data_IF_374920344636
#
_entry.id   IF_374920344636
#
_cell.length_a   1.000
_cell.length_b   1.000
_cell.length_c   1.000
_cell.angle_alpha   90.00
_cell.angle_beta   90.00
_cell.angle_gamma   90.00
#
_symmetry.space_group_name_H-M   'P 1'
#
loop_
_entity.id
_entity.type
_entity.pdbx_description
1 polymer ?
#
# COMPACT_ATOMS: atom_id res chain seq x y z
N UNK A 1 -13.35 -16.11 7.47
CA UNK A 1 -11.83 -16.56 7.55
C UNK A 1 -11.32 -15.20 7.22
N UNK A 2 -10.99 -14.47 6.84
CA UNK A 2 -10.61 -13.37 6.11
C UNK A 2 -10.50 -11.84 7.16
N UNK A 3 -11.95 -11.52 7.95
CA UNK A 3 -12.20 -10.76 8.64
C UNK A 3 -11.48 -11.27 9.90
N UNK A 4 -11.23 -12.30 10.45
CA UNK A 4 -10.66 -13.01 11.60
C UNK A 4 -8.97 -12.73 11.37
N UNK A 5 -8.37 -13.23 10.59
CA UNK A 5 -7.38 -12.88 9.93
C UNK A 5 -6.79 -11.47 10.03
N UNK A 6 -7.62 -10.46 9.47
CA UNK A 6 -7.38 -9.18 9.71
C UNK A 6 -7.75 -8.74 10.78
N UNK A 7 -8.78 -9.28 11.92
CA UNK A 7 -8.45 -8.50 13.03
C UNK A 7 -7.32 -9.14 14.31
N UNK A 8 -7.20 -10.10 13.65
CA UNK A 8 -5.27 -10.58 14.35
C UNK A 8 -4.78 -10.17 14.04
N UNK A 9 -4.32 -9.31 13.03
CA UNK A 9 -3.15 -8.20 12.62
C UNK A 9 -3.56 -7.29 12.63
N UNK A 10 -4.66 -6.69 13.14
CA UNK A 10 -4.77 -5.67 13.72
C UNK A 10 -4.89 -5.06 15.40
N UNK A 11 -4.81 -6.54 16.27
CA UNK A 11 -4.43 -6.72 17.32
C UNK A 11 -2.78 -7.07 17.83
N UNK A 12 -2.63 -7.44 16.79
CA UNK A 12 -1.07 -7.82 16.82
C UNK A 12 -0.19 -6.28 16.65
N UNK A 13 -0.69 -5.34 16.14
CA UNK A 13 0.07 -4.19 15.52
C UNK A 13 0.04 -3.25 16.74
N UNK A 14 -1.59 -3.10 17.70
CA UNK A 14 -1.96 -2.70 18.78
C UNK A 14 -1.26 -3.24 19.69
N UNK A 15 -0.96 -4.18 20.10
CA UNK A 15 0.13 -4.87 20.77
C UNK A 15 1.66 -4.31 20.70
N UNK A 16 2.23 -4.48 19.67
CA UNK A 16 3.73 -3.79 19.05
C UNK A 16 3.09 -2.18 18.73
N UNK A 17 2.13 -1.47 19.21
CA UNK A 17 2.40 -0.10 19.27
C UNK A 17 2.82 0.25 20.95
N UNK A 18 1.78 -0.49 21.85
CA UNK A 18 2.03 -0.87 23.25
C UNK A 18 3.48 -1.01 23.80
N UNK A 19 3.96 -1.76 22.68
CA UNK A 19 5.46 -2.05 23.42
C UNK A 19 6.70 -0.50 22.77
N UNK A 20 7.42 0.02 23.60
CA UNK A 20 8.12 0.69 23.47
C UNK A 20 9.58 0.65 22.66
N UNK A 21 9.80 -0.50 22.58
CA UNK A 21 10.56 -1.36 21.86
C UNK A 21 10.37 -1.38 20.57
N UNK A 22 9.49 -1.37 20.00
CA UNK A 22 8.45 -2.04 18.92
C UNK A 22 9.28 -0.60 17.84
N UNK A 23 9.03 -1.29 16.19
CA UNK A 23 9.21 -0.17 15.60
C UNK A 23 8.04 0.63 15.45
N UNK A 24 7.14 0.36 15.37
CA UNK A 24 5.62 0.85 15.11
C UNK A 24 5.52 1.67 16.54
N UNK A 25 5.78 2.04 17.38
CA UNK A 25 5.74 2.38 19.26
C UNK A 25 6.42 3.92 18.62
N UNK A 26 8.09 3.56 18.15
CA UNK A 26 9.00 4.73 17.75
C UNK A 26 8.43 5.31 16.51
N UNK A 27 7.56 4.90 15.73
CA UNK A 27 7.32 6.00 14.64
C UNK A 27 6.16 6.29 14.97
N UNK A 28 5.31 6.11 15.98
CA UNK A 28 4.15 6.54 16.21
C UNK A 28 4.85 7.85 17.17
N UNK A 29 5.30 7.83 18.26
CA UNK A 29 6.13 8.94 19.02
C UNK A 29 6.84 9.46 18.14
N UNK A 30 7.51 9.43 17.14
CA UNK A 30 7.73 10.57 16.24
C UNK A 30 6.87 11.24 15.86
N UNK A 31 5.87 10.53 15.27
CA UNK A 31 4.96 11.56 14.57
C UNK A 31 3.85 12.07 15.70
N UNK A 32 3.70 11.67 16.24
CA UNK A 32 2.87 12.18 17.72
C UNK A 32 3.49 13.64 18.29
N UNK A 33 5.04 13.85 18.36
CA UNK A 33 6.23 15.11 18.67
C UNK A 33 5.65 15.58 17.73
N UNK A 34 5.93 15.35 16.15
CA UNK A 34 5.90 16.38 14.85
C UNK A 34 4.41 16.58 15.31
N UNK A 35 3.63 16.08 15.05
CA UNK A 35 1.80 16.15 15.14
C UNK A 35 1.44 17.87 16.27
N UNK A 36 2.42 17.35 17.39
CA UNK A 36 2.33 18.34 18.42
C UNK A 36 3.12 19.92 17.89
N UNK A 37 4.14 19.60 17.24
CA UNK A 37 4.28 20.86 16.46
C UNK A 37 3.44 21.55 15.22
N UNK A 38 3.13 20.85 14.91
CA UNK A 38 2.10 21.13 13.84
C UNK A 38 0.92 21.77 14.31
N UNK A 39 0.16 21.20 15.32
CA UNK A 39 -1.03 21.76 16.09
C UNK A 39 -0.08 22.81 16.75
N UNK A 40 0.51 23.13 17.05
CA UNK A 40 1.07 24.63 17.71
C UNK A 40 0.96 25.37 17.43
N UNK A 41 1.58 25.18 15.77
CA UNK A 41 1.33 26.43 14.56
C UNK A 41 -0.02 26.75 13.60
N UNK A 42 -0.82 26.07 14.51
CA UNK A 42 -2.10 26.02 14.21
C UNK A 42 -2.53 27.54 14.98
N UNK A 43 -2.50 28.25 15.64
CA UNK A 43 -2.27 29.25 16.33
C UNK A 43 -3.95 29.01 17.14
N UNK A 44 -4.50 27.90 17.71
CA UNK A 44 -5.82 27.81 18.45
C UNK A 44 -5.24 28.24 20.00
N UNK A 45 -6.53 27.67 20.79
CA UNK A 45 -6.01 28.13 22.25
C UNK A 45 -5.42 26.94 23.10
N UNK A 46 -5.35 27.13 23.92
CA UNK A 46 -4.10 25.69 24.62
C UNK A 46 -4.80 24.19 24.62
N UNK A 47 -6.04 24.68 25.08
CA UNK A 47 -7.16 23.59 24.99
C UNK A 47 -7.37 23.06 24.03
N UNK A 48 -7.63 23.72 23.29
CA UNK A 48 -8.35 23.50 21.72
C UNK A 48 -7.08 22.59 20.91
N UNK A 49 -5.82 23.23 21.05
CA UNK A 49 -4.30 22.34 20.52
C UNK A 49 -4.09 21.07 21.10
N UNK A 50 -4.33 21.34 22.79
CA UNK A 50 -4.01 19.53 23.50
C UNK A 50 -4.89 18.85 22.75
N UNK A 51 -6.44 19.43 22.45
CA UNK A 51 -6.98 18.29 22.04
C UNK A 51 -7.17 17.60 20.65
N UNK A 52 -6.74 18.74 19.78
CA UNK A 52 -6.69 18.67 18.43
C UNK A 52 -5.20 17.61 18.66
N UNK A 53 -4.59 17.45 18.85
CA UNK A 53 -2.78 16.99 19.17
C UNK A 53 -2.90 15.67 19.43
N UNK A 54 -3.86 15.33 20.82
CA UNK A 54 -4.61 13.80 20.87
C UNK A 54 -5.73 13.45 19.89
N UNK A 55 -6.35 14.01 18.93
CA UNK A 55 -6.67 13.56 18.19
C UNK A 55 -6.17 13.17 16.82
N UNK A 56 -5.19 13.98 16.64
CA UNK A 56 -4.32 13.60 15.67
C UNK A 56 -3.36 12.53 15.80
N UNK A 57 -2.90 12.52 16.89
CA UNK A 57 -2.11 10.82 17.26
C UNK A 57 -2.67 9.86 17.24
N UNK A 58 -4.50 9.97 17.72
CA UNK A 58 -5.27 8.82 17.83
C UNK A 58 -5.51 8.50 16.11
N UNK A 59 -5.91 9.58 15.52
CA UNK A 59 -5.93 9.23 13.74
C UNK A 59 -4.69 8.30 13.08
N UNK A 60 -3.63 8.93 13.75
CA UNK A 60 -2.19 8.39 13.32
C UNK A 60 -1.79 6.77 13.77
N UNK A 61 -2.29 6.62 15.19
CA UNK A 61 -2.04 5.37 15.22
C UNK A 61 -3.16 4.25 14.49
N UNK A 62 -4.35 5.12 14.44
CA UNK A 62 -5.48 4.03 13.19
C UNK A 62 -4.77 3.83 12.47
N UNK A 63 -4.34 4.65 11.49
CA UNK A 63 -4.10 4.40 10.50
C UNK A 63 -2.57 3.37 10.37
N UNK A 64 -1.60 3.84 11.17
CA UNK A 64 -0.47 2.35 11.64
C UNK A 64 -1.41 1.56 12.03
N UNK A 65 -2.37 0.83 12.34
CA UNK A 65 -3.06 -0.38 12.85
C UNK A 65 -3.67 -0.45 10.97
N UNK A 66 -3.84 0.27 10.14
CA UNK A 66 -4.61 -0.26 9.10
C UNK A 66 -3.82 -0.76 8.03
N UNK A 67 -2.40 -0.32 8.25
CA UNK A 67 -1.05 -0.62 7.57
C UNK A 67 -1.10 -2.25 6.73
N UNK A 68 -1.02 -2.59 5.67
CA UNK A 68 -0.77 -3.87 5.22
C UNK A 68 0.54 -4.91 5.04
N UNK A 69 0.11 -5.93 5.50
CA UNK A 69 1.22 -6.66 5.28
C UNK A 69 1.83 -6.27 4.01
N UNK A 70 3.04 -6.35 4.23
CA UNK A 70 4.22 -6.34 2.80
C UNK A 70 4.14 -5.20 2.24
N UNK A 71 3.83 -3.88 2.88
CA UNK A 71 4.29 -3.02 2.93
C UNK A 71 5.49 -2.44 3.65
N UNK A 72 6.79 -1.63 3.02
CA UNK A 72 7.53 -1.52 4.58
C UNK A 72 7.10 -0.13 5.35
N UNK A 73 6.63 -0.25 6.48
CA UNK A 73 6.65 0.48 7.57
C UNK A 73 7.91 1.81 7.63
N UNK A 74 7.36 2.77 6.78
CA UNK A 74 7.65 3.73 7.04
C UNK A 74 7.63 5.09 7.90
N UNK A 75 8.49 6.04 8.16
CA UNK A 75 8.12 7.06 8.72
C UNK A 75 6.85 7.70 7.84
N UNK A 76 5.94 8.58 8.74
CA UNK A 76 4.70 9.34 7.99
C UNK A 76 5.79 10.59 7.50
N UNK A 77 5.24 10.50 6.40
CA UNK A 77 5.86 12.36 5.82
C UNK A 77 5.01 13.33 6.25
N UNK A 78 5.87 14.60 6.12
CA UNK A 78 5.06 15.29 6.57
C UNK A 78 3.39 16.23 6.08
N UNK A 79 3.65 16.20 4.69
CA UNK A 79 2.47 16.10 4.20
C UNK A 79 1.34 15.22 4.39
N UNK A 80 1.74 14.02 5.43
CA UNK A 80 0.58 13.17 6.01
C UNK A 80 0.40 13.88 6.97
N UNK A 81 1.63 14.48 8.26
CA UNK A 81 1.24 14.47 9.15
C UNK A 81 0.22 16.12 9.21
N UNK A 82 0.34 16.82 8.34
CA UNK A 82 -0.38 18.13 7.88
C UNK A 82 -1.73 17.74 7.56
N UNK A 83 -2.11 16.43 7.07
CA UNK A 83 -3.47 16.13 6.29
C UNK A 83 -3.83 15.10 7.91
N UNK A 84 -3.44 14.53 8.66
CA UNK A 84 -3.62 14.05 10.04
C UNK A 84 -3.91 15.26 11.00
N UNK A 85 -3.55 16.24 10.87
CA UNK A 85 -4.03 17.30 11.58
C UNK A 85 -5.01 17.98 11.13
N UNK A 86 -5.41 18.24 9.50
CA UNK A 86 -6.78 18.89 9.29
C UNK A 86 -8.09 17.78 9.78
N UNK A 87 -7.33 16.71 9.14
CA UNK A 87 -8.97 15.72 9.49
C UNK A 87 -9.45 15.47 11.25
N UNK A 88 -8.35 15.74 12.07
CA UNK A 88 -8.14 15.47 13.53
C UNK A 88 -9.07 17.01 13.74
N UNK A 89 -8.87 18.36 13.34
CA UNK A 89 -9.50 19.55 13.30
C UNK A 89 -11.09 19.51 13.01
N UNK A 90 -11.16 18.75 11.86
CA UNK A 90 -12.84 18.11 11.26
C UNK A 90 -13.35 17.62 12.02
N UNK A 91 -13.22 16.18 12.97
CA UNK A 91 -13.66 15.47 13.92
C UNK A 91 -13.74 15.78 15.09
N UNK A 92 -12.76 16.82 15.72
CA UNK A 92 -13.28 17.41 17.03
C UNK A 92 -14.02 18.69 16.88
N UNK A 93 -14.81 19.16 15.40
CA UNK A 93 -15.50 19.90 14.97
C UNK A 93 -14.66 21.40 15.36
N UNK A 94 -13.50 21.84 15.73
CA UNK A 94 -12.27 23.00 15.12
C UNK A 94 -12.05 23.21 14.31
N UNK A 95 -12.48 25.11 14.33
CA UNK A 95 -12.23 26.08 13.08
C UNK A 95 -10.96 26.33 12.46
N UNK A 96 -10.40 25.87 11.82
CA UNK A 96 -9.07 26.53 11.90
C UNK A 96 -8.89 27.79 10.58
N UNK A 97 -8.30 28.70 11.06
CA UNK A 97 -8.41 29.52 10.27
C UNK A 97 -7.96 29.69 8.85
N UNK A 98 -8.82 30.17 7.84
CA UNK A 98 -9.40 30.02 6.05
C UNK A 98 -10.01 28.84 6.11
N UNK A 99 -11.03 28.65 6.60
CA UNK A 99 -12.13 27.89 5.85
C UNK A 99 -12.71 26.52 6.78
N UNK A 100 -13.52 26.09 5.97
CA UNK A 100 -14.48 24.93 6.70
C UNK A 100 -13.37 23.33 7.08
N UNK A 101 -12.43 23.54 6.92
CA UNK A 101 -11.39 22.37 6.72
C UNK A 101 -10.34 22.36 7.16
N UNK A 102 -9.71 24.16 7.51
CA UNK A 102 -8.17 24.03 7.44
C UNK A 102 -7.49 23.97 6.25
N UNK A 103 -7.78 23.02 5.16
CA UNK A 103 -6.82 22.42 4.31
C UNK A 103 -5.70 23.31 3.76
N UNK A 104 -6.37 24.24 3.03
CA UNK A 104 -5.58 25.08 2.12
C UNK A 104 -5.24 26.59 3.17
N UNK A 105 -5.29 26.67 4.32
CA UNK A 105 -4.02 27.18 4.92
C UNK A 105 -2.90 26.58 5.69
N UNK A 106 -3.27 25.29 6.37
CA UNK A 106 -2.38 24.41 6.28
C UNK A 106 -1.08 23.93 4.79
N UNK A 107 -1.89 23.99 4.21
CA UNK A 107 -1.25 24.11 2.72
C UNK A 107 -0.45 25.02 2.61
N UNK A 108 -1.25 26.40 2.24
CA UNK A 108 -0.05 27.19 2.41
C UNK A 108 0.94 27.56 3.02
N UNK A 109 0.37 27.17 4.85
CA UNK A 109 2.08 27.52 5.74
C UNK A 109 2.95 26.55 5.48
N UNK A 110 2.79 24.99 4.85
CA UNK A 110 4.04 24.27 4.39
C UNK A 110 4.16 24.10 3.50
N UNK A 111 3.58 24.49 2.63
CA UNK A 111 4.56 25.04 0.95
C UNK A 111 3.85 23.85 0.04
N UNK A 112 2.49 23.15 0.71
CA UNK A 112 2.22 21.89 -0.15
C UNK A 112 1.31 22.60 -1.12
N UNK A 113 1.00 21.58 -1.96
CA UNK A 113 -0.21 21.63 -3.20
C UNK A 113 -1.55 21.16 -2.18
N UNK A 114 -2.81 22.68 -2.51
CA UNK A 114 -3.71 22.12 -1.87
C UNK A 114 -4.46 20.91 -2.40
N UNK A 115 -4.41 20.79 -3.52
CA UNK A 115 -5.27 19.32 -4.52
C UNK A 115 -4.86 18.42 -3.69
N UNK A 116 -3.61 18.03 -3.48
CA UNK A 116 -2.76 16.89 -3.11
C UNK A 116 -2.82 16.09 -1.86
N UNK A 117 -3.17 17.52 -0.97
CA UNK A 117 -3.41 17.88 0.08
C UNK A 117 -4.69 17.17 0.60
N UNK A 118 -5.71 17.89 -0.04
CA UNK A 118 -7.52 17.60 0.02
C UNK A 118 -7.49 15.80 -0.41
N UNK A 119 -6.84 15.69 -1.49
CA UNK A 119 -6.89 13.97 -1.64
C UNK A 119 -6.59 13.27 -0.37
N UNK A 120 -5.30 12.96 0.23
CA UNK A 120 -4.86 12.62 1.38
C UNK A 120 -5.92 13.03 2.37
N UNK A 121 -6.30 13.85 2.52
CA UNK A 121 -7.33 14.49 3.44
C UNK A 121 -8.71 13.07 3.43
N UNK A 122 -9.39 12.91 2.36
CA UNK A 122 -9.87 12.59 1.86
C UNK A 122 -9.63 10.84 2.05
N UNK A 123 -8.64 10.65 1.53
CA UNK A 123 -7.94 9.29 1.77
C UNK A 123 -8.16 8.68 3.27
N UNK A 124 -7.89 9.66 4.15
CA UNK A 124 -7.38 9.56 5.59
C UNK A 124 -8.85 9.19 6.12
N UNK A 125 -9.62 10.28 5.94
CA UNK A 125 -11.21 9.95 5.99
C UNK A 125 -12.21 8.90 5.95
N UNK A 126 -11.72 8.47 4.64
CA UNK A 126 -12.29 6.91 3.89
C UNK A 126 -11.23 5.86 5.08
N UNK A 127 -10.01 5.58 5.25
CA UNK A 127 -9.50 4.99 6.19
C UNK A 127 -10.33 4.89 7.71
N UNK A 128 -10.22 5.97 8.21
CA UNK A 128 -11.14 6.14 9.44
C UNK A 128 -12.66 5.64 9.55
N UNK A 129 -13.09 5.95 8.69
CA UNK A 129 -14.60 5.51 8.65
C UNK A 129 -14.88 3.97 8.00
N UNK A 130 -13.33 3.96 7.57
CA UNK A 130 -13.60 1.68 7.17
C UNK A 130 -13.25 1.14 8.97
N UNK A 131 -12.23 1.85 9.04
CA UNK A 131 -11.75 1.12 10.59
C UNK A 131 -13.07 1.20 11.62
N UNK A 132 -13.49 2.66 11.46
CA UNK A 132 -15.12 2.54 12.29
C UNK A 132 -16.26 1.58 11.80
N UNK A 133 -16.24 0.91 10.79
CA UNK A 133 -17.22 0.56 10.40
C UNK A 133 -17.26 -1.24 10.60
N UNK A 134 -15.41 -1.79 10.55
CA UNK A 134 -14.73 -2.81 10.97
C UNK A 134 -15.06 -2.72 12.04
N UNK A 135 -14.48 -2.35 13.25
CA UNK A 135 -15.06 -2.43 14.80
C UNK A 135 -16.37 -2.58 15.30
N UNK A 136 -17.17 -1.58 14.78
CA UNK A 136 -18.64 -1.77 14.62
C UNK A 136 -19.66 -3.47 14.56
N UNK A 137 -18.47 -3.58 13.30
CA UNK A 137 -18.88 -5.11 12.88
C UNK A 137 -18.39 -6.15 13.80
N UNK A 138 -17.38 -5.95 14.36
CA UNK A 138 -16.39 -6.58 15.09
C UNK A 138 -17.51 -6.78 16.43
N UNK A 139 -17.75 -5.82 17.26
CA UNK A 139 -18.73 -5.67 18.31
C UNK A 139 -19.74 -6.30 18.17
N UNK A 140 -20.39 -6.02 17.05
CA UNK A 140 -22.07 -7.29 16.52
C UNK A 140 -21.57 -8.60 16.97
N UNK A 141 -20.36 -8.86 16.01
CA UNK A 141 -19.85 -10.76 16.36
C UNK A 141 -19.47 -10.88 17.44
N UNK A 142 -18.86 -10.42 18.50
CA UNK A 142 -18.54 -9.97 19.54
C UNK A 142 -20.06 -10.59 20.71
N UNK A 143 -21.18 -9.55 20.19
CA UNK A 143 -22.47 -10.03 20.58
C UNK A 143 -22.79 -11.08 20.23
N UNK A 144 -22.91 -11.50 19.09
CA UNK A 144 -23.59 -12.66 18.49
C UNK A 144 -22.91 -14.15 19.00
N UNK A 145 -21.60 -14.05 18.99
CA UNK A 145 -20.87 -15.02 18.80
C UNK A 145 -19.94 -15.69 20.98
N UNK A 146 -20.83 -14.98 21.40
CA UNK A 146 -20.31 -15.67 22.92
C UNK A 146 -19.68 -16.65 23.47
N UNK A 147 -19.61 -17.47 22.13
CA UNK A 147 -18.52 -18.82 22.05
C UNK A 147 -18.12 -19.75 21.36
N UNK A 148 -18.21 -18.92 19.95
CA UNK A 148 -17.09 -19.77 18.69
C UNK A 148 -15.79 -18.42 18.70
N UNK A 149 -16.07 -16.99 18.21
CA UNK A 149 -15.26 -16.12 17.48
C UNK A 149 -13.72 -15.74 18.38
N UNK A 150 -14.01 -15.78 19.74
CA UNK A 150 -12.98 -15.54 20.82
C UNK A 150 -11.75 -16.97 20.38
N UNK A 151 -11.64 -18.07 21.05
CA UNK A 151 -11.79 -19.26 20.24
C UNK A 151 -10.58 -19.26 19.19
N UNK A 152 -11.25 -18.66 17.84
CA UNK A 152 -10.97 -18.70 16.66
C UNK A 152 -9.43 -17.77 16.68
N UNK A 153 -9.98 -16.19 17.15
CA UNK A 153 -8.88 -15.26 17.37
C UNK A 153 -8.08 -15.78 18.11
N UNK A 154 -8.06 -16.88 19.59
CA UNK A 154 -7.01 -17.14 20.20
C UNK A 154 -6.09 -17.85 19.56
N UNK A 155 -6.94 -18.90 18.45
CA UNK A 155 -6.34 -19.87 17.94
C UNK A 155 -5.13 -19.65 16.78
N UNK A 156 -5.55 -18.62 15.88
CA UNK A 156 -4.95 -17.80 15.26
C UNK A 156 -3.81 -17.05 15.72
N UNK A 157 -4.06 -16.50 16.93
CA UNK A 157 -2.84 -15.09 17.37
C UNK A 157 -1.47 -16.19 17.70
N UNK A 158 -2.13 -17.39 18.37
CA UNK A 158 -1.18 -18.22 18.76
C UNK A 158 -0.10 -19.16 17.62
N UNK A 159 -0.69 -19.14 16.46
CA UNK A 159 -0.55 -19.67 15.30
C UNK A 159 0.81 -18.78 14.58
N UNK A 160 -0.12 -17.30 14.69
CA UNK A 160 0.88 -16.35 13.94
C UNK A 160 2.50 -16.18 14.95
N UNK A 161 2.01 -16.43 16.35
CA UNK A 161 3.11 -16.13 17.52
C UNK A 161 4.24 -17.38 17.42
N UNK A 162 3.41 -18.48 16.96
CA UNK A 162 4.36 -19.55 16.48
C UNK A 162 5.07 -19.67 15.43
N UNK A 163 4.89 -19.13 14.33
CA UNK A 163 5.24 -18.55 13.08
C UNK A 163 6.12 -17.51 13.07
N UNK A 164 5.57 -16.19 14.00
CA UNK A 164 7.20 -15.35 14.47
C UNK A 164 8.11 -15.95 15.31
N UNK A 165 8.15 -16.91 15.66
CA UNK A 165 9.03 -17.62 16.68
C UNK A 165 9.85 -18.63 15.69
N UNK A 166 9.40 -19.38 14.97
CA UNK A 166 10.16 -20.60 13.92
C UNK A 166 10.75 -19.44 13.28
N UNK A 167 10.31 -18.32 12.31
CA UNK A 167 11.55 -17.40 11.44
C UNK A 167 12.96 -17.11 12.25
N UNK A 168 13.98 -17.76 11.58
CA UNK A 168 15.23 -17.43 11.94
C UNK A 168 15.69 -15.91 12.11
N UNK A 169 15.95 -15.21 13.06
CA UNK A 169 16.68 -13.93 12.97
C UNK A 169 17.13 -13.08 11.97
N UNK A 170 16.44 -12.55 11.37
CA UNK A 170 17.31 -11.93 9.89
C UNK A 170 18.28 -10.84 10.90
N UNK A 171 19.28 -11.02 10.26
CA UNK A 171 20.57 -10.51 10.69
C UNK A 171 20.46 -8.99 10.42
N UNK A 172 21.02 -7.91 11.13
CA UNK A 172 20.57 -6.55 10.74
C UNK A 172 20.94 -6.34 9.51
N UNK A 173 20.17 -5.90 8.70
CA UNK A 173 20.37 -4.90 7.61
C UNK A 173 21.04 -3.57 8.22
N UNK A 174 22.00 -3.27 8.38
CA UNK A 174 22.54 -1.72 8.61
C UNK A 174 21.93 -0.89 7.12
N UNK A 175 20.99 -0.48 8.07
CA UNK A 175 21.16 0.96 7.21
C UNK A 175 21.66 1.93 6.86
N UNK A 176 21.97 2.03 5.63
CA UNK A 176 22.87 2.92 4.51
C UNK A 176 22.05 4.31 4.99
N UNK A 177 22.83 5.25 4.88
CA UNK A 177 22.72 6.92 4.91
C UNK A 177 21.92 7.04 3.46
N UNK A 178 20.47 7.95 3.64
CA UNK A 178 20.45 8.51 2.58
C UNK A 178 20.58 9.99 1.96
N UNK A 179 21.17 9.76 0.89
CA UNK A 179 21.53 11.42 0.03
C UNK A 179 20.37 12.45 0.28
N UNK A 180 20.45 13.68 0.63
CA UNK A 180 19.73 14.61 1.22
C UNK A 180 18.98 15.24 -0.66
N UNK A 181 17.64 16.13 -0.64
CA UNK A 181 16.84 15.95 -1.64
C UNK A 181 17.58 17.92 -2.71
N UNK A 182 17.20 16.93 -3.77
CA UNK A 182 17.15 18.38 -4.76
C UNK A 182 16.13 18.69 -5.76
N UNK A 183 14.98 19.05 -5.82
CA UNK A 183 14.05 19.61 -5.92
C UNK A 183 13.71 19.60 -7.47
N UNK A 184 12.53 18.99 -7.61
CA UNK A 184 11.58 19.20 -9.10
C UNK A 184 11.78 19.65 -10.69
N UNK A 185 11.09 18.70 -11.91
CA UNK A 185 10.01 19.11 -11.56
C UNK A 185 9.53 17.59 -12.52
N UNK A 186 8.11 17.65 -12.24
CA UNK A 186 7.04 16.81 -12.18
C UNK A 186 7.80 16.11 -14.06
N UNK A 187 7.88 14.59 -14.17
CA UNK A 187 6.74 14.42 -15.87
C UNK A 187 6.65 12.64 -15.56
N UNK A 188 5.28 12.39 -16.02
CA UNK A 188 4.76 11.19 -16.45
C UNK A 188 5.24 9.82 -15.75
N UNK A 189 4.47 9.25 -14.85
CA UNK A 189 4.54 8.26 -14.19
C UNK A 189 5.01 7.03 -14.94
N UNK A 190 4.82 7.18 -16.27
CA UNK A 190 4.55 5.68 -17.11
C UNK A 190 6.17 5.93 -17.86
N UNK A 191 6.66 7.54 -17.99
CA UNK A 191 8.25 7.70 -18.33
C UNK A 191 8.98 7.50 -17.34
N UNK A 192 8.62 7.79 -16.09
CA UNK A 192 9.70 7.34 -15.25
C UNK A 192 10.09 6.26 -14.79
N UNK A 193 9.62 5.20 -15.06
CA UNK A 193 9.71 3.78 -15.16
C UNK A 193 10.56 3.12 -15.82
N UNK A 194 10.11 3.46 -17.29
CA UNK A 194 10.86 3.00 -18.50
C UNK A 194 12.35 4.18 -18.37
N UNK A 195 12.39 4.62 -17.79
CA UNK A 195 14.12 5.76 -17.51
C UNK A 195 14.15 5.16 -16.45
N UNK A 196 14.07 4.53 -15.38
CA UNK A 196 14.37 3.85 -14.29
C UNK A 196 15.13 2.48 -14.67
N UNK A 197 14.25 2.41 -15.86
CA UNK A 197 14.86 0.96 -15.85
C UNK A 197 16.19 0.53 -16.92
N UNK A 198 15.84 2.38 -17.62
CA UNK A 198 17.41 2.71 -18.70
C UNK A 198 18.36 3.02 -18.16
N UNK A 199 18.09 4.10 -17.02
CA UNK A 199 19.45 4.30 -16.14
C UNK A 199 20.37 3.57 -15.68
N UNK A 200 20.19 2.22 -15.16
CA UNK A 200 20.88 1.32 -14.85
C UNK A 200 21.14 0.34 -16.13
N UNK A 201 22.29 1.08 -16.64
CA UNK A 201 22.78 0.75 -17.97
C UNK A 201 23.25 -1.05 -18.21
N UNK A 202 22.32 -1.64 -18.09
CA UNK A 202 22.73 -2.94 -18.45
C UNK A 202 21.83 -3.16 -19.76
N UNK A 203 22.44 -3.52 -20.58
CA UNK A 203 21.69 -3.79 -22.04
C UNK A 203 21.49 -5.07 -21.92
N UNK A 204 20.04 -5.49 -22.22
CA UNK A 204 19.57 -6.45 -22.14
C UNK A 204 18.33 -7.31 -21.31
N UNK A 205 18.01 -5.68 -19.83
CA UNK A 205 17.40 -6.16 -19.14
C UNK A 205 15.50 -6.05 -19.06
N UNK A 206 14.83 -6.87 -19.99
CA UNK A 206 13.46 -7.08 -19.48
C UNK A 206 12.25 -6.14 -19.47
N UNK A 207 12.65 -4.80 -19.93
CA UNK A 207 11.21 -4.07 -20.66
C UNK A 207 10.31 -4.24 -21.68
N UNK A 208 10.76 -5.15 -22.38
CA UNK A 208 9.47 -5.87 -23.22
C UNK A 208 8.30 -7.02 -22.68
N UNK A 209 9.13 -7.96 -22.28
CA UNK A 209 8.24 -9.03 -21.26
C UNK A 209 7.01 -8.11 -20.13
N UNK A 210 7.29 -7.01 -19.67
CA UNK A 210 6.20 -6.67 -18.65
C UNK A 210 5.62 -5.94 -19.71
N UNK A 211 5.82 -5.49 -20.25
CA UNK A 211 5.33 -4.67 -21.36
C UNK A 211 4.08 -5.50 -22.01
N UNK A 212 4.44 -6.23 -22.51
CA UNK A 212 3.43 -7.54 -23.27
C UNK A 212 2.46 -8.06 -22.02
N UNK A 213 3.06 -8.45 -20.79
CA UNK A 213 1.89 -8.65 -20.03
C UNK A 213 0.75 -7.97 -19.42
N UNK A 214 1.30 -6.49 -19.37
CA UNK A 214 0.42 -5.25 -18.90
C UNK A 214 -0.44 -5.09 -20.53
N UNK A 215 0.14 -5.18 -21.37
CA UNK A 215 -1.05 -5.63 -22.74
C UNK A 215 -1.81 -6.30 -23.56
N UNK A 216 -1.57 -7.79 -22.21
CA UNK A 216 -2.72 -8.95 -22.14
C UNK A 216 -3.06 -8.77 -21.38
N UNK A 217 -2.97 -8.39 -19.89
CA UNK A 217 -4.21 -7.74 -19.08
C UNK A 217 -5.36 -6.87 -19.51
N UNK A 218 -4.78 -5.53 -20.14
CA UNK A 218 -5.28 -4.72 -20.23
C UNK A 218 -6.00 -5.24 -21.73
N UNK A 219 -5.75 -5.97 -22.31
CA UNK A 219 -7.26 -6.48 -23.46
C UNK A 219 -8.11 -7.64 -22.80
N UNK A 220 -7.48 -8.29 -22.16
CA UNK A 220 -8.97 -9.06 -20.97
C UNK A 220 -9.72 -8.32 -20.55
N UNK A 221 -8.95 -7.04 -19.47
CA UNK A 221 -10.01 -6.36 -19.07
C UNK A 221 -11.14 -5.38 -19.84
N UNK A 222 -10.60 -5.11 -21.35
CA UNK A 222 -10.72 -4.56 -22.15
C UNK A 222 -12.36 -5.46 -22.72
N UNK A 223 -12.13 -6.95 -22.57
CA UNK A 223 -13.22 -7.77 -23.31
C UNK A 223 -14.22 -7.65 -22.29
N UNK A 224 -13.41 -7.70 -20.91
CA UNK A 224 -14.36 -7.84 -19.82
C UNK A 224 -15.80 -6.65 -19.53
N UNK A 225 -15.34 -5.57 -20.25
CA UNK A 225 -15.80 -3.83 -19.56
C UNK A 225 -16.82 -4.28 -21.17
N UNK A 226 -15.99 -4.60 -22.31
CA UNK A 226 -17.11 -4.98 -23.47
C UNK A 226 -18.50 -5.54 -23.60
N UNK A 227 -18.22 -6.81 -22.59
CA UNK A 227 -19.07 -8.17 -22.55
C UNK A 227 -20.36 -7.16 -21.43
N UNK A 228 -19.65 -6.65 -20.43
CA UNK A 228 -20.94 -5.39 -19.44
C UNK A 228 -21.42 -4.85 -20.12
N UNK A 229 -20.76 -4.07 -21.18
CA UNK A 229 -21.60 -3.20 -21.97
C UNK A 229 -22.93 -3.72 -23.06
N UNK A 230 -22.64 -4.86 -23.47
CA UNK A 230 -23.49 -5.42 -24.40
C UNK A 230 -24.59 -5.75 -23.54
N UNK A 231 -24.15 -6.48 -22.38
CA UNK A 231 -25.58 -7.19 -20.87
C UNK A 231 -26.22 -5.96 -21.05
N UNK A 232 -25.54 -4.24 -20.75
CA UNK A 232 -26.09 -3.46 -20.12
C UNK A 232 -27.62 -2.59 -21.33
N UNK A 233 -26.71 -2.90 -22.64
CA UNK A 233 -27.41 -2.31 -23.56
C UNK A 233 -28.60 -3.32 -24.34
N UNK A 234 -28.65 -4.82 -23.47
CA UNK A 234 -30.01 -5.84 -23.93
C UNK A 234 -30.97 -5.28 -23.25
N UNK A 235 -30.24 -5.26 -21.61
CA UNK A 235 -31.42 -4.77 -20.40
C UNK A 235 -31.82 -3.64 -20.85
N UNK A 236 -31.25 -2.54 -21.34
CA UNK A 236 -31.61 -0.89 -21.58
C UNK A 236 -32.85 -1.03 -22.52
N UNK A 237 -32.54 -2.13 -23.50
CA UNK A 237 -33.18 -2.79 -24.60
C UNK A 237 -34.92 -3.12 -24.19
N UNK A 238 -34.77 -4.30 -23.28
CA UNK A 238 -35.64 -4.49 -22.75
C UNK A 238 -36.66 -3.65 -21.84
N UNK A 239 -36.21 -2.72 -21.27
CA UNK A 239 -36.69 -1.83 -20.59
C UNK A 239 -37.26 -0.52 -21.33
N UNK A 240 -36.94 -0.48 -22.25
CA UNK A 240 -37.56 0.60 -23.90
C UNK A 240 -38.74 0.39 -24.01
N UNK A 241 -39.01 -0.47 -23.76
CA UNK A 241 -40.36 -1.64 -24.33
C UNK A 241 -41.25 -1.44 -22.99
N UNK A 242 -41.10 -1.32 -21.78
CA UNK A 242 -41.81 -1.15 -20.86
C UNK A 242 -42.28 0.17 -20.83
N UNK A 243 -41.17 1.14 -21.15
CA UNK A 243 -41.06 2.84 -21.53
C UNK A 243 -42.65 3.06 -22.29
N UNK A 244 -42.30 1.84 -23.33
CA UNK A 244 -43.37 2.56 -24.49
C UNK A 244 -44.73 2.16 -24.60
N UNK A 245 -44.91 1.08 -23.56
CA UNK A 245 -46.16 0.41 -22.52
C UNK A 245 -46.44 1.23 -21.86
N UNK A 246 -45.71 1.83 -20.83
CA UNK A 246 -46.24 3.09 -19.93
C UNK A 246 -46.69 4.28 -20.37
N UNK A 247 -46.33 4.85 -21.68
CA UNK A 247 -46.97 5.85 -22.43
C UNK A 247 -48.05 5.95 -22.94
N UNK A 248 -48.34 4.37 -23.60
CA UNK A 248 -49.59 4.37 -24.12
C UNK A 248 -50.21 2.98 -23.13
N UNK A 249 -50.71 3.12 -22.26
CA UNK A 249 -51.07 2.21 -21.39
C UNK A 249 -52.50 1.38 -22.71
N UNK A 250 -52.97 0.22 -22.73
CA UNK A 250 -54.18 -0.94 -23.17
C UNK A 250 -54.85 -0.62 -22.41
N UNK A 251 -55.92 -0.49 -23.50
CA UNK A 251 -57.14 -0.78 -22.42
C UNK A 251 -57.47 -1.65 -21.55
N UNK A 252 -58.38 -1.24 -20.37
CA UNK A 252 -58.99 -1.68 -19.14
C UNK A 252 -59.22 -3.39 -19.40
N UNK A 253 -59.42 -3.40 -20.85
CA UNK A 253 -59.83 -4.90 -21.22
C UNK A 253 -58.63 -5.75 -21.35
N UNK A 254 -57.85 -5.21 -21.75
CA UNK A 254 -56.48 -5.57 -22.34
C UNK A 254 -55.55 -6.22 -21.01
N UNK A 255 -55.56 -5.23 -20.61
CA UNK A 255 -54.92 -5.02 -18.63
C UNK A 255 -55.59 -6.00 -17.86
N UNK A 256 -56.36 -6.53 -18.21
CA UNK A 256 -56.96 -7.43 -17.43
C UNK A 256 -56.72 -8.63 -17.77
N UNK A 257 -56.53 -9.07 -19.39
CA UNK A 257 -56.39 -10.04 -19.85
C UNK A 257 -54.85 -10.43 -19.68
N UNK A 258 -54.08 -9.02 -19.94
CA UNK A 258 -52.58 -9.10 -19.85
C UNK A 258 -51.89 -9.33 -18.69
N UNK A 259 -50.79 -9.96 -19.06
CA UNK A 259 -49.53 -10.66 -17.98
C UNK A 259 -48.66 -10.12 -17.23
N UNK A 260 -49.38 -8.87 -16.90
CA UNK A 260 -48.36 -7.78 -15.76
C UNK A 260 -47.48 -8.78 -14.94
N UNK A 261 -48.33 -10.32 -14.43
CA UNK A 261 -47.22 -11.28 -13.64
C UNK A 261 -46.03 -11.70 -14.51
N UNK A 262 -46.34 -11.59 -15.52
CA UNK A 262 -44.91 -12.20 -16.66
C UNK A 262 -44.11 -11.21 -16.79
N UNK A 263 -44.96 -10.14 -17.32
CA UNK A 263 -43.53 -9.02 -17.25
C UNK A 263 -42.56 -8.80 -16.67
N UNK A 264 -43.92 -8.57 -14.78
CA UNK A 264 -43.06 -8.79 -13.50
C UNK A 264 -41.83 -9.63 -13.59
N UNK A 265 -42.04 -11.43 -13.87
CA UNK A 265 -41.08 -12.49 -13.73
C UNK A 265 -40.06 -12.43 -14.82
N UNK A 266 -40.37 -11.56 -15.69
CA UNK A 266 -39.06 -11.20 -16.72
C UNK A 266 -38.60 -9.82 -16.79
N UNK A 267 -38.96 -9.03 -16.02
CA UNK A 267 -37.84 -8.20 -15.23
C UNK A 267 -37.03 -8.28 -14.15
N UNK A 268 -37.67 -9.49 -13.35
CA UNK A 268 -36.66 -10.05 -12.21
C UNK A 268 -35.92 -10.85 -12.41
N UNK A 269 -36.33 -12.09 -13.36
CA UNK A 269 -35.14 -12.24 -14.70
C UNK A 269 -34.57 -11.80 -14.58
N UNK A 270 -34.59 -10.66 -15.92
CA UNK A 270 -33.32 -10.15 -16.23
C UNK A 270 -32.61 -9.39 -15.36
N UNK A 271 -33.41 -8.50 -14.11
CA UNK A 271 -32.33 -8.07 -12.91
C UNK A 271 -31.26 -9.06 -12.49
N UNK A 272 -31.85 -10.70 -12.00
CA UNK A 272 -31.30 -11.56 -11.30
C UNK A 272 -29.64 -11.57 -12.50
N UNK A 273 -30.56 -11.95 -13.89
CA UNK A 273 -29.32 -12.36 -14.46
C UNK A 273 -28.37 -11.27 -14.76
N UNK A 274 -28.53 -9.93 -14.85
CA UNK A 274 -27.55 -9.02 -14.63
C UNK A 274 -26.43 -8.68 -13.15
N UNK A 275 -27.02 -9.26 -12.16
CA UNK A 275 -26.38 -9.99 -11.12
C UNK A 275 -25.79 -10.14 -10.75
N UNK A 276 -26.01 -11.89 -11.45
CA UNK A 276 -25.31 -13.00 -11.58
C UNK A 276 -24.27 -12.77 -12.73
N UNK A 277 -24.24 -11.77 -13.78
CA UNK A 277 -23.74 -11.93 -15.09
C UNK A 277 -22.09 -10.45 -14.20
N UNK A 278 -23.00 -9.98 -13.15
CA UNK A 278 -21.93 -8.71 -12.77
C UNK A 278 -20.71 -9.43 -11.57
N UNK A 279 -21.24 -10.27 -10.70
CA UNK A 279 -20.77 -10.76 -9.88
C UNK A 279 -19.25 -11.58 -10.41
N UNK A 280 -19.88 -12.34 -11.12
CA UNK A 280 -19.24 -13.64 -11.97
C UNK A 280 -18.62 -12.89 -13.02
N UNK A 281 -18.57 -11.45 -13.50
CA UNK A 281 -17.34 -10.81 -14.25
C UNK A 281 -15.88 -9.68 -12.70
N UNK A 282 -16.61 -9.34 -11.62
CA UNK A 282 -16.18 -9.24 -10.92
C UNK A 282 -14.97 -10.42 -10.56
N UNK A 283 -15.53 -11.46 -10.34
CA UNK A 283 -14.34 -12.33 -9.97
C UNK A 283 -13.88 -12.76 -10.51
N UNK A 284 -14.15 -12.42 -11.90
CA UNK A 284 -13.21 -12.55 -13.61
C UNK A 284 -11.93 -11.99 -13.42
N UNK A 285 -12.23 -10.62 -12.92
CA UNK A 285 -11.47 -9.38 -12.44
C UNK A 285 -10.35 -9.51 -11.52
N UNK A 286 -10.47 -9.96 -10.77
CA UNK A 286 -10.15 -10.45 -9.42
C UNK A 286 -8.85 -11.80 -10.04
N UNK A 287 -9.49 -12.93 -10.57
CA UNK A 287 -8.97 -13.68 -10.75
C UNK A 287 -8.21 -13.69 -11.31
N UNK A 288 -8.38 -12.40 -13.01
CA UNK A 288 -7.06 -11.83 -14.03
C UNK A 288 -6.12 -11.42 -13.01
N UNK A 289 -6.72 -10.37 -12.07
CA UNK A 289 -5.57 -9.36 -11.15
C UNK A 289 -4.53 -10.45 -10.63
N UNK A 290 -5.01 -11.09 -9.59
CA UNK A 290 -4.38 -12.28 -8.89
C UNK A 290 -3.04 -12.68 -10.07
N UNK A 291 -3.58 -13.36 -11.08
CA UNK A 291 -2.89 -13.66 -11.79
C UNK A 291 -1.65 -12.92 -12.44
N UNK A 292 -1.94 -11.67 -13.03
CA UNK A 292 -1.03 -11.00 -13.64
C UNK A 292 -0.35 -10.26 -12.19
N UNK A 293 -0.68 -10.13 -11.37
CA UNK A 293 0.29 -9.76 -9.63
C UNK A 293 1.22 -11.09 -9.66
N UNK A 294 0.40 -12.36 -9.30
CA UNK A 294 1.65 -13.73 -9.08
C UNK A 294 2.93 -13.32 -10.73
N UNK A 295 2.29 -13.21 -11.81
CA UNK A 295 3.40 -13.05 -12.72
C UNK A 295 4.81 -11.82 -12.57
N UNK A 296 4.40 -10.94 -12.29
CA UNK A 296 5.08 -9.71 -11.94
C UNK A 296 5.64 -10.24 -10.62
N UNK A 297 5.74 -10.75 -9.88
CA UNK A 297 6.08 -11.22 -8.47
C UNK A 297 7.10 -12.40 -8.82
N UNK A 298 6.47 -13.93 -9.49
CA UNK A 298 7.55 -14.18 -10.16
C UNK A 298 8.90 -13.71 -10.62
N UNK A 299 8.44 -12.90 -11.69
CA UNK A 299 9.75 -11.90 -12.20
C UNK A 299 10.12 -10.96 -11.32
N UNK A 300 10.04 -10.48 -10.57
CA UNK A 300 10.86 -9.52 -9.54
C UNK A 300 11.66 -10.53 -8.80
N UNK A 301 11.06 -11.86 -8.34
CA UNK A 301 11.80 -13.04 -7.61
C UNK A 301 12.69 -13.21 -8.57
N UNK A 302 12.85 -13.69 -9.99
CA UNK A 302 13.94 -14.14 -10.80
C UNK A 302 14.81 -12.76 -11.39
N UNK A 303 14.52 -11.68 -11.20
CA UNK A 303 15.50 -10.46 -11.37
C UNK A 303 16.47 -10.34 -10.12
N UNK A 304 15.75 -10.50 -9.18
CA UNK A 304 16.55 -10.55 -7.74
C UNK A 304 17.61 -11.52 -7.32
N UNK A 305 17.68 -12.34 -7.86
CA UNK A 305 18.12 -13.76 -8.14
C UNK A 305 19.49 -13.96 -9.15
N UNK A 306 18.90 -13.48 -9.74
CA UNK A 306 19.87 -12.69 -11.53
C UNK A 306 20.90 -11.77 -10.24
N UNK A 307 20.16 -10.40 -10.09
CA UNK A 307 21.76 -9.82 -9.15
C UNK A 307 21.96 -10.09 -8.40
N UNK A 308 21.91 -11.29 -7.43
CA UNK A 308 22.27 -12.07 -6.54
C UNK A 308 23.68 -12.61 -7.23
N UNK A 309 22.95 -13.60 -7.78
CA UNK A 309 23.75 -14.06 -9.13
C UNK A 309 25.27 -13.38 -9.58
N UNK A 310 24.57 -12.19 -9.99
CA UNK A 310 26.00 -11.11 -10.46
C UNK A 310 26.58 -10.43 -8.98
N UNK A 311 25.93 -10.39 -8.22
CA UNK A 311 26.91 -9.52 -6.86
C UNK A 311 27.67 -10.38 -6.61
N UNK A 312 27.58 -12.01 -6.26
CA UNK A 312 28.02 -13.19 -5.76
C UNK A 312 29.21 -13.43 -6.72
N UNK A 313 29.07 -13.29 -7.98
CA UNK A 313 30.16 -13.23 -9.09
C UNK A 313 31.70 -12.07 -8.64
N UNK A 314 30.72 -11.04 -8.76
CA UNK A 314 31.66 -10.08 -8.77
C UNK A 314 32.59 -9.82 -7.29
N UNK A 315 31.69 -10.42 -6.12
CA UNK A 315 32.37 -10.31 -4.85
C UNK A 315 33.26 -11.63 -4.91
N UNK A 316 33.11 -13.00 -5.83
CA UNK A 316 34.41 -13.97 -5.81
C UNK A 316 35.72 -13.38 -6.29
N UNK A 317 35.28 -12.35 -7.37
CA UNK A 317 35.72 -12.25 -8.18
C UNK A 317 37.07 -10.98 -7.42
N UNK A 318 36.67 -10.07 -6.69
CA UNK A 318 37.05 -9.24 -6.00
C UNK A 318 38.13 -10.04 -4.30
N UNK A 319 37.17 -11.04 -4.18
CA UNK A 319 38.25 -11.78 -3.07
C UNK A 319 39.09 -12.07 -3.60
N UNK A 320 39.03 -12.85 -4.45
CA UNK A 320 40.43 -13.82 -5.55
C UNK A 320 41.68 -12.19 -5.92
N UNK A 321 41.12 -11.24 -6.56
CA UNK A 321 41.63 -10.40 -6.60
C UNK A 321 42.40 -9.90 -5.38
N UNK A 322 41.75 -9.14 -4.16
CA UNK A 322 42.53 -9.47 -3.01
C UNK A 322 43.27 -10.17 -2.44
N UNK A 323 43.23 -11.58 -2.72
CA UNK A 323 43.76 -13.18 -1.84
C UNK A 323 45.24 -12.71 -2.82
N UNK A 324 45.24 -12.61 -4.24
CA UNK A 324 46.45 -11.99 -5.09
C UNK A 324 47.85 -11.45 -4.98
N UNK A 325 46.63 -10.00 -4.25
CA UNK A 325 47.49 -8.37 -3.73
C UNK A 325 48.08 -8.70 -2.70
N UNK A 326 47.53 -9.25 -1.38
CA UNK A 326 48.14 -9.98 -0.22
C UNK A 326 49.70 -11.27 -0.52
N UNK A 327 49.61 -12.55 -1.30
CA UNK A 327 50.56 -12.95 -1.85
C UNK A 327 51.45 -12.21 -2.59
N UNK A 328 51.33 -10.95 -3.07
CA UNK A 328 52.87 -10.26 -3.70
C UNK A 328 53.02 -8.95 -2.77
N UNK A 329 52.32 -8.41 -1.60
CA UNK A 329 52.73 -7.84 -1.04
C UNK A 329 54.06 -8.78 0.38
N UNK A 330 53.14 -9.59 1.01
CA UNK A 330 53.77 -10.26 1.38
C UNK A 330 55.13 -10.93 1.07
N UNK A 331 55.13 -11.49 -0.36
CA UNK A 331 56.60 -11.64 -1.37
C UNK A 331 57.47 -10.40 -0.90
N UNK A 332 56.88 -9.34 -1.42
CA UNK A 332 57.64 -7.84 -1.62
C UNK A 332 58.44 -8.01 0.15
N UNK A 333 57.95 -7.90 0.71
CA UNK A 333 58.19 -7.85 2.42
C UNK A 333 58.95 -8.52 2.43
N UNK A 334 58.78 -10.11 2.41
CA UNK A 334 60.39 -11.28 2.89
C UNK A 334 61.58 -10.82 1.13
N UNK A 335 61.46 -10.20 0.29
CA UNK A 335 62.56 -9.87 -0.20
C UNK A 335 63.43 -8.84 0.17
N UNK A 336 62.29 -7.97 0.62
CA UNK A 336 63.18 -6.86 1.47
C UNK A 336 64.13 -7.07 2.85
N UNK A 337 63.27 -7.90 3.42
CA UNK A 337 63.45 -8.43 4.69
C UNK A 337 65.36 -9.36 4.28
N UNK A 338 65.36 -10.17 3.19
CA UNK A 338 65.99 -10.94 2.74
C UNK A 338 67.61 -9.97 2.12
N UNK A 339 67.21 -8.96 1.44
CA UNK A 339 67.77 -8.12 0.71
C UNK A 339 68.40 -7.25 2.09
N UNK A 340 67.68 -6.85 3.64
CA UNK A 340 68.57 -6.40 4.16
C UNK A 340 69.44 -6.72 5.02
N UNK A 341 68.89 -8.33 5.58
CA UNK A 341 69.61 -9.64 6.18
C UNK A 341 71.06 -9.76 4.95
N UNK A 342 71.15 -9.51 4.09
CA UNK A 342 71.92 -10.10 3.07
C UNK A 342 73.12 -9.12 3.06
N UNK A 343 72.82 -7.53 3.19
CA UNK A 343 74.20 -6.67 3.14
C UNK A 343 73.85 -5.33 4.29
N UNK A 344 73.88 -5.72 5.30
CA UNK A 344 74.68 -4.30 5.90
C UNK A 344 75.68 -4.04 5.59
N UNK A 345 76.54 -4.12 4.36
CA UNK A 345 77.62 -3.02 3.65
C UNK A 345 77.35 -1.73 3.13
N UNK A 346 77.58 -0.71 3.50
CA UNK A 346 77.02 0.36 3.19
C UNK A 346 77.13 0.64 2.07
N UNK A 347 76.47 1.19 1.35
CA UNK A 347 76.71 1.77 0.10
C UNK A 347 77.49 2.92 -0.29
N UNK A 348 78.80 2.87 -0.37
CA UNK A 348 80.46 3.28 -0.47
C UNK A 348 79.08 4.64 -1.32
N UNK A 349 79.73 5.99 -0.10
CA UNK A 349 79.05 7.46 -1.20
C UNK A 349 79.77 7.83 -2.14
#
# INVERSE_FOLDING_TARGET
EDLVRELVRQDVVRTSISDPGSVEARILGRAGARLSEVCGEAGLEEAAREQLATMAKEAAEVLLVLHHDGQTLSDFQDYTLVAITAVAAHLCRITLPGGDRGVATLAARYGHDVAALDQVYDHILDCLRHYRAFHDRRSQFAEEDACGMEAAVVAETERQRREAASRPPTEHQTAAPAPAAASSPVPDTAAAAAAAANAVGVPGLAGDALIEASAEFLGKLNGVVQENWQICAAVLQSTATLDAVAKNPPSMEVMSTWQWSKIGEQIQEHVDYLNQSHEAKVKRIDEEYHSFMEKVRERALTAIDKAKGHYSTAFHYMAARRQQYCSLYNRFQEASQQAAAAGGAPLPA
#
